data_IF_394309487635
#
_entry.id   IF_394309487635
#
_cell.length_a   1.000
_cell.length_b   1.000
_cell.length_c   1.000
_cell.angle_alpha   90.00
_cell.angle_beta   90.00
_cell.angle_gamma   90.00
#
_symmetry.space_group_name_H-M   'P 1'
#
loop_
_entity.id
_entity.type
_entity.pdbx_description
1 polymer ?
#
# COMPACT_ATOMS: atom_id res chain seq x y z
N UNK A 1 17.35 7.01 15.63
CA UNK A 1 16.36 7.70 15.50
C UNK A 1 16.43 8.00 14.43
N UNK A 2 14.80 8.46 13.72
CA UNK A 2 14.53 8.68 12.53
C UNK A 2 14.41 10.19 12.22
N UNK A 3 15.54 10.75 11.80
CA UNK A 3 15.28 12.29 11.77
C UNK A 3 14.29 12.82 10.95
N UNK A 4 13.14 13.85 11.65
CA UNK A 4 12.17 14.47 11.29
C UNK A 4 12.32 15.47 9.77
N UNK A 5 11.96 14.24 8.72
CA UNK A 5 11.62 15.55 7.46
C UNK A 5 10.74 16.51 7.64
N UNK A 6 11.18 17.61 7.20
CA UNK A 6 11.18 18.96 6.95
C UNK A 6 9.74 19.31 6.16
N UNK A 7 10.19 18.35 4.44
CA UNK A 7 8.95 18.39 3.62
C UNK A 7 7.99 17.47 3.87
N UNK A 8 7.66 16.85 4.93
CA UNK A 8 6.61 16.04 5.47
C UNK A 8 6.05 16.73 6.59
N UNK A 9 5.99 17.86 7.03
CA UNK A 9 5.06 18.48 7.52
C UNK A 9 3.88 18.63 7.62
N UNK A 10 2.86 18.58 8.51
CA UNK A 10 1.45 19.20 8.50
C UNK A 10 1.27 20.32 7.65
N UNK A 11 0.28 19.82 6.62
CA UNK A 11 -0.41 21.25 6.10
C UNK A 11 -1.50 21.76 6.75
N UNK A 12 -1.43 23.50 7.60
CA UNK A 12 -2.57 23.66 8.39
C UNK A 12 -2.94 25.09 7.43
N UNK A 13 -3.84 25.91 8.20
CA UNK A 13 -4.20 27.12 7.53
C UNK A 13 -3.46 28.06 7.55
N UNK A 14 -2.46 28.15 8.61
CA UNK A 14 -1.42 29.08 9.08
C UNK A 14 -0.01 28.47 8.11
N UNK A 15 0.38 27.17 7.67
CA UNK A 15 1.61 27.05 6.82
C UNK A 15 0.70 26.07 5.84
N UNK A 16 0.77 26.81 4.58
CA UNK A 16 0.73 26.04 3.75
C UNK A 16 1.94 26.22 2.39
N UNK A 17 3.43 25.65 2.88
CA UNK A 17 4.56 26.29 2.15
C UNK A 17 4.33 24.92 1.03
N UNK A 18 3.97 23.36 1.69
CA UNK A 18 4.06 22.55 1.23
C UNK A 18 3.12 21.85 -0.29
N UNK A 19 1.70 22.97 0.30
CA UNK A 19 0.71 22.80 -0.54
C UNK A 19 1.27 23.97 -1.71
N UNK A 20 1.42 25.28 -1.24
CA UNK A 20 2.15 26.01 -2.44
C UNK A 20 3.23 25.99 -3.36
N UNK A 21 4.13 24.97 -2.95
CA UNK A 21 5.26 23.68 -3.61
C UNK A 21 4.63 22.99 -4.18
N UNK A 22 3.61 22.51 -4.36
CA UNK A 22 2.54 20.89 -5.06
C UNK A 22 1.97 22.20 -6.30
N UNK A 23 1.33 23.40 -5.99
CA UNK A 23 0.96 24.24 -7.22
C UNK A 23 2.29 24.73 -8.22
N UNK A 24 2.93 25.02 -7.47
CA UNK A 24 4.00 25.59 -8.58
C UNK A 24 4.71 24.34 -9.21
N UNK A 25 4.73 23.37 -8.81
CA UNK A 25 4.85 22.24 -9.32
C UNK A 25 3.82 21.54 -10.96
N UNK A 26 2.41 21.95 -10.27
CA UNK A 26 1.72 21.83 -11.36
C UNK A 26 1.58 22.46 -12.19
N UNK A 27 2.17 24.04 -12.10
CA UNK A 27 2.05 24.90 -12.40
C UNK A 27 3.64 24.42 -13.66
N UNK A 28 4.49 24.62 -12.95
CA UNK A 28 5.48 24.38 -13.62
C UNK A 28 5.63 22.99 -14.89
N UNK A 29 4.75 21.88 -13.90
CA UNK A 29 4.14 20.83 -15.21
C UNK A 29 3.54 21.01 -16.53
N UNK A 30 2.68 21.63 -16.44
CA UNK A 30 2.11 21.94 -17.48
C UNK A 30 2.72 23.04 -18.49
N UNK A 31 3.21 24.20 -18.16
CA UNK A 31 4.46 24.61 -19.10
C UNK A 31 5.58 23.96 -19.49
N UNK A 32 5.94 22.99 -18.84
CA UNK A 32 7.35 21.93 -19.60
C UNK A 32 6.32 21.01 -20.16
N UNK A 33 5.27 21.00 -20.41
CA UNK A 33 4.28 19.75 -21.66
C UNK A 33 4.33 20.62 -23.17
N UNK A 34 4.17 21.37 -22.48
CA UNK A 34 4.14 22.52 -24.16
C UNK A 34 5.53 23.36 -24.99
N UNK A 35 6.77 23.28 -23.43
CA UNK A 35 8.25 23.69 -24.57
C UNK A 35 8.08 22.14 -26.03
N UNK A 36 8.24 23.44 -27.19
CA UNK A 36 9.00 22.51 -28.12
C UNK A 36 10.49 22.09 -28.17
N UNK A 37 10.80 20.66 -28.65
CA UNK A 37 12.15 20.67 -29.10
C UNK A 37 12.68 20.10 -28.02
N UNK A 38 11.95 19.19 -26.84
CA UNK A 38 12.38 18.05 -26.21
C UNK A 38 11.93 16.78 -26.34
N UNK A 39 13.20 15.81 -26.66
CA UNK A 39 12.89 14.62 -26.98
C UNK A 39 12.39 13.25 -26.14
N UNK A 40 12.07 14.27 -24.77
CA UNK A 40 11.95 13.03 -23.77
C UNK A 40 11.10 13.94 -22.74
N UNK A 41 9.79 13.96 -22.82
CA UNK A 41 8.84 14.27 -21.85
C UNK A 41 7.77 12.94 -21.74
N UNK A 42 7.28 12.81 -20.42
CA UNK A 42 6.36 12.21 -20.10
C UNK A 42 5.38 11.83 -20.84
N UNK A 43 5.30 10.45 -21.07
CA UNK A 43 4.17 9.72 -21.82
C UNK A 43 2.68 10.43 -21.81
N UNK A 44 1.34 10.55 -22.69
CA UNK A 44 0.45 11.73 -22.44
C UNK A 44 -0.34 10.72 -21.32
N UNK A 45 -0.39 9.27 -20.91
CA UNK A 45 -0.51 8.87 -20.30
C UNK A 45 -0.63 9.33 -18.95
N UNK A 46 0.86 9.16 -18.33
CA UNK A 46 1.78 9.16 -17.12
C UNK A 46 1.52 10.87 -16.67
N UNK A 47 1.92 11.93 -17.98
CA UNK A 47 1.49 13.18 -17.94
C UNK A 47 -0.07 13.43 -17.05
N UNK A 48 -0.92 13.28 -17.84
CA UNK A 48 -2.36 12.67 -17.47
C UNK A 48 -2.45 12.57 -15.91
N UNK A 49 -2.07 11.16 -15.79
CA UNK A 49 -2.11 11.05 -14.44
C UNK A 49 -1.73 11.73 -13.20
N UNK A 50 -0.20 12.56 -13.43
CA UNK A 50 0.72 13.22 -12.64
C UNK A 50 -0.07 14.35 -12.29
N UNK A 51 -0.61 15.22 -13.73
CA UNK A 51 -1.41 16.17 -13.20
C UNK A 51 -2.85 16.16 -12.81
N UNK A 52 -3.67 15.02 -13.26
CA UNK A 52 -4.51 14.51 -12.22
C UNK A 52 -4.21 14.42 -10.84
N UNK A 53 -3.45 13.51 -10.33
CA UNK A 53 -3.09 13.23 -9.04
C UNK A 53 -2.85 14.65 -8.32
N UNK A 54 -1.92 15.68 -8.97
CA UNK A 54 -1.49 16.34 -8.25
C UNK A 54 -2.94 17.85 -7.50
N UNK A 55 -3.01 17.78 -8.84
CA UNK A 55 -4.77 18.79 -9.01
C UNK A 55 -5.88 18.13 -8.02
N UNK A 56 -6.12 16.79 -7.84
CA UNK A 56 -7.10 16.25 -6.48
C UNK A 56 -6.43 16.31 -5.37
N UNK A 57 -5.03 16.20 -5.40
CA UNK A 57 -4.32 16.21 -3.78
C UNK A 57 -4.70 18.07 -3.34
N UNK A 58 -4.34 19.10 -4.37
CA UNK A 58 -4.54 20.10 -3.55
C UNK A 58 -6.11 20.59 -3.93
N UNK A 59 -6.59 20.29 -4.26
CA UNK A 59 -8.31 20.55 -4.47
C UNK A 59 -9.05 19.85 -3.26
N UNK A 60 -8.45 18.84 -2.44
CA UNK A 60 -8.91 17.80 -1.19
C UNK A 60 -8.62 18.61 -0.41
N UNK A 61 -6.88 18.97 -0.23
CA UNK A 61 -6.29 19.49 0.76
C UNK A 61 -7.25 21.19 1.10
N UNK A 62 -7.62 21.93 -0.25
CA UNK A 62 -8.05 23.22 0.74
C UNK A 62 -9.26 22.90 1.05
N UNK A 63 -10.58 21.75 0.56
CA UNK A 63 -11.57 21.76 0.61
C UNK A 63 -11.59 21.21 2.16
N UNK A 64 -10.39 20.38 2.31
CA UNK A 64 -10.42 19.57 3.81
C UNK A 64 -10.40 20.43 5.09
N UNK A 65 -9.51 21.72 4.81
CA UNK A 65 -9.15 22.97 5.44
C UNK A 65 -10.07 23.99 5.32
N UNK A 66 -10.62 24.20 4.30
CA UNK A 66 -11.55 25.28 4.19
C UNK A 66 -13.17 25.09 4.31
N UNK A 67 -13.46 24.38 4.33
CA UNK A 67 -14.95 23.32 4.14
C UNK A 67 -15.28 22.25 5.38
N UNK A 68 -14.33 21.48 5.76
CA UNK A 68 -14.60 20.75 6.26
C UNK A 68 -13.76 21.05 7.92
N UNK A 69 -13.11 22.47 8.33
CA UNK A 69 -12.54 22.62 9.19
C UNK A 69 -11.53 21.67 9.52
N UNK A 70 -10.95 20.96 8.98
CA UNK A 70 -9.56 20.29 9.77
C UNK A 70 -8.42 20.92 9.58
N UNK A 71 -8.24 21.22 10.77
CA UNK A 71 -6.95 21.56 11.50
C UNK A 71 -5.77 21.53 10.74
N UNK A 72 -5.59 19.82 10.17
CA UNK A 72 -4.21 20.19 9.69
C UNK A 72 -4.28 18.94 8.79
N UNK A 73 -3.95 18.66 7.57
CA UNK A 73 -3.68 17.66 6.43
C UNK A 73 -2.25 17.22 6.83
N UNK A 74 -1.96 15.56 6.60
CA UNK A 74 -0.43 15.10 6.20
C UNK A 74 -0.86 14.49 4.54
N UNK A 75 -0.10 15.04 4.16
CA UNK A 75 -0.09 14.96 2.33
C UNK A 75 0.16 13.71 2.00
N UNK A 76 1.28 13.23 2.90
CA UNK A 76 1.87 11.44 2.33
C UNK A 76 0.63 10.61 3.10
N UNK A 77 -0.48 10.93 3.76
CA UNK A 77 -1.78 10.07 3.61
C UNK A 77 -2.36 9.89 2.45
N UNK A 78 -2.63 11.07 1.79
CA UNK A 78 -3.60 10.96 0.58
C UNK A 78 -2.91 9.90 -0.58
N UNK A 79 -1.53 9.17 -0.66
CA UNK A 79 -0.94 8.30 -1.44
C UNK A 79 -1.44 6.57 -1.19
N UNK A 80 -1.34 6.21 -2.31
CA UNK A 80 -1.72 4.47 -1.95
C UNK A 80 -0.59 3.60 -1.70
N UNK A 81 0.45 4.12 -0.77
CA UNK A 81 1.09 3.22 0.07
C UNK A 81 0.81 2.14 0.96
N UNK A 82 -0.17 2.70 1.75
CA UNK A 82 -0.85 1.49 2.56
C UNK A 82 -1.27 1.24 1.94
N UNK A 83 -2.22 0.97 1.00
CA UNK A 83 -3.04 0.15 0.22
C UNK A 83 -1.78 -1.15 -0.78
N UNK A 84 -0.78 -0.40 -1.23
CA UNK A 84 0.76 -1.39 -1.61
C UNK A 84 0.99 -2.08 -0.42
N UNK A 85 1.39 -1.72 0.89
CA UNK A 85 1.56 -2.75 1.53
C UNK A 85 0.52 -3.82 1.99
N UNK A 86 -0.28 -3.11 1.96
CA UNK A 86 -1.43 -4.50 2.46
C UNK A 86 -1.61 -5.35 1.48
N UNK A 87 -1.26 -5.15 0.47
CA UNK A 87 -1.42 -6.44 -0.74
C UNK A 87 -0.07 -6.72 -0.58
N UNK A 88 0.83 -6.02 -0.22
CA UNK A 88 2.93 -6.99 0.21
C UNK A 88 1.95 -7.91 1.46
N UNK A 89 1.68 -7.55 2.33
CA UNK A 89 1.18 -8.28 3.13
C UNK A 89 0.52 -9.55 2.60
N UNK A 90 -0.43 -9.88 1.91
CA UNK A 90 -1.35 -10.43 1.18
C UNK A 90 -0.84 -11.47 0.44
N UNK A 91 0.76 -11.06 -0.38
CA UNK A 91 1.51 -11.96 -1.22
C UNK A 91 2.54 -12.86 0.32
N UNK A 92 3.19 -12.29 1.09
CA UNK A 92 3.91 -12.50 1.90
C UNK A 92 3.07 -13.79 2.58
N UNK A 93 1.76 -13.47 2.93
CA UNK A 93 1.05 -14.29 3.86
C UNK A 93 0.54 -15.33 2.67
N UNK A 94 0.61 -15.76 1.50
CA UNK A 94 0.40 -16.29 0.47
C UNK A 94 1.82 -16.97 -0.14
N UNK A 95 2.32 -17.42 1.04
CA UNK A 95 4.03 -18.12 0.21
C UNK A 95 4.75 -17.21 -0.56
N UNK A 96 4.39 -15.65 -0.34
CA UNK A 96 5.71 -14.71 -1.22
C UNK A 96 4.77 -14.68 -2.89
N UNK A 97 3.50 -15.66 -3.03
CA UNK A 97 3.26 -15.85 -4.40
C UNK A 97 2.75 -14.15 -5.10
N UNK A 98 2.90 -13.25 -6.05
CA UNK A 98 2.58 -12.35 -6.81
C UNK A 98 1.29 -12.62 -6.97
N UNK A 99 0.68 -13.62 -7.61
CA UNK A 99 -0.66 -13.94 -8.04
C UNK A 99 -1.24 -14.35 -7.44
N UNK A 100 -2.08 -13.76 -6.37
CA UNK A 100 -2.89 -14.39 -5.22
C UNK A 100 -4.25 -14.19 -5.34
N UNK A 101 -5.04 -15.62 -5.03
CA UNK A 101 -6.21 -16.02 -5.59
C UNK A 101 -7.28 -14.81 -4.60
N UNK A 102 -8.32 -14.49 -5.23
CA UNK A 102 -9.69 -13.50 -3.91
C UNK A 102 -9.76 -14.63 -3.06
N UNK A 103 -9.75 -15.96 -3.37
CA UNK A 103 -9.84 -16.69 -1.61
C UNK A 103 -8.60 -16.94 -0.71
N UNK A 104 -7.54 -16.40 -0.99
CA UNK A 104 -6.60 -16.22 -0.52
C UNK A 104 -6.13 -14.87 -0.16
N UNK A 105 -6.54 -13.86 -0.41
CA UNK A 105 -6.71 -12.45 -0.08
C UNK A 105 -7.72 -12.76 1.02
N UNK A 106 -8.75 -13.13 0.45
CA UNK A 106 -9.96 -13.46 1.96
C UNK A 106 -9.62 -14.33 3.47
N UNK A 107 -8.72 -15.20 3.07
CA UNK A 107 -8.03 -15.85 4.44
C UNK A 107 -7.05 -15.27 4.88
N UNK A 108 -6.54 -14.19 4.22
CA UNK A 108 -5.20 -13.43 4.61
C UNK A 108 -6.03 -12.55 5.62
N UNK A 109 -6.92 -12.04 4.83
CA UNK A 109 -7.47 -10.77 5.76
C UNK A 109 -8.22 -11.03 6.92
N UNK A 110 -8.93 -12.41 7.09
CA UNK A 110 -9.37 -12.87 8.56
C UNK A 110 -8.10 -13.00 9.39
N UNK A 111 -6.64 -13.48 8.98
CA UNK A 111 -5.82 -13.66 9.49
C UNK A 111 -5.31 -12.27 10.30
N UNK A 112 -5.54 -11.46 9.42
CA UNK A 112 -4.59 -10.03 9.56
C UNK A 112 -5.65 -8.82 11.02
N UNK A 113 -6.80 -9.39 10.90
CA UNK A 113 -7.91 -9.00 11.72
C UNK A 113 -7.75 -9.20 13.07
N UNK A 114 -7.27 -10.62 13.00
CA UNK A 114 -7.53 -11.32 14.14
C UNK A 114 -6.03 -10.58 14.95
N UNK A 115 -4.85 -11.05 14.21
CA UNK A 115 -3.89 -10.17 14.79
C UNK A 115 -4.23 -8.85 14.99
N UNK A 116 -4.47 -8.32 14.20
CA UNK A 116 -4.88 -6.34 15.18
C UNK A 116 -5.44 -6.39 16.00
N UNK A 117 -6.74 -7.20 16.67
CA UNK A 117 -7.19 -7.13 17.84
C UNK A 117 -6.83 -7.88 18.91
N UNK A 118 -6.09 -8.54 18.73
CA UNK A 118 -4.80 -9.19 19.65
C UNK A 118 -4.06 -8.91 20.17
N UNK A 119 -3.59 -8.24 19.39
CA UNK A 119 -2.11 -7.16 19.01
C UNK A 119 -2.65 -5.81 20.21
N UNK A 120 -4.28 -5.09 19.79
CA UNK A 120 -4.59 -4.24 20.16
C UNK A 120 -4.75 -4.65 22.07
N UNK A 121 -5.40 -6.14 22.35
CA UNK A 121 -5.88 -6.22 23.70
C UNK A 121 -4.70 -6.34 24.55
N UNK A 122 -3.07 -6.63 23.89
CA UNK A 122 -2.12 -7.12 24.75
C UNK A 122 -1.64 -5.57 25.27
N UNK A 123 -2.23 -4.39 25.11
CA UNK A 123 -1.63 -3.59 25.44
C UNK A 123 -2.49 -2.91 26.60
N UNK A 124 -3.84 -3.72 26.89
CA UNK A 124 -4.40 -3.78 28.42
C UNK A 124 -4.29 -4.34 29.75
N UNK A 125 -4.02 -5.28 29.29
CA UNK A 125 -3.68 -6.64 29.64
C UNK A 125 -2.29 -6.98 29.44
N UNK A 126 -1.28 -7.62 30.43
CA UNK A 126 0.70 -7.01 30.14
C UNK A 126 0.52 -8.08 29.15
N UNK A 127 2.04 -7.58 28.34
CA UNK A 127 2.65 -8.76 27.55
C UNK A 127 2.21 -10.40 27.28
N UNK A 128 0.91 -10.29 26.04
CA UNK A 128 0.85 -11.69 25.58
C UNK A 128 2.15 -12.15 24.74
N UNK A 129 2.98 -12.80 25.38
CA UNK A 129 4.02 -12.94 24.36
C UNK A 129 3.35 -13.94 23.16
N UNK A 130 2.97 -13.59 21.95
CA UNK A 130 2.61 -14.49 20.70
C UNK A 130 4.06 -14.88 20.41
N UNK A 131 4.82 -14.88 21.25
CA UNK A 131 6.25 -15.81 20.54
C UNK A 131 6.39 -16.59 19.38
N UNK A 132 5.54 -17.79 19.50
CA UNK A 132 4.97 -18.70 18.70
C UNK A 132 4.17 -18.96 18.07
N UNK A 133 3.36 -17.57 16.72
CA UNK A 133 2.25 -17.97 16.06
C UNK A 133 3.27 -17.39 14.42
N UNK A 134 4.36 -16.81 14.05
CA UNK A 134 5.03 -16.86 13.24
C UNK A 134 5.72 -17.94 13.06
N UNK A 135 6.28 -18.91 13.86
CA UNK A 135 6.92 -20.15 13.37
C UNK A 135 6.10 -21.28 13.63
N UNK A 136 4.45 -21.58 13.98
CA UNK A 136 3.65 -22.35 13.77
C UNK A 136 3.33 -22.46 12.50
N UNK A 137 2.91 -20.86 11.93
CA UNK A 137 2.77 -20.66 10.33
C UNK A 137 3.81 -21.27 9.44
N UNK A 138 5.22 -21.06 9.86
CA UNK A 138 6.35 -21.41 8.65
C UNK A 138 6.49 -23.06 9.83
N UNK A 139 6.17 -23.93 10.64
CA UNK A 139 5.76 -25.20 10.48
C UNK A 139 4.38 -26.02 9.66
N UNK A 140 3.74 -25.07 10.10
CA UNK A 140 2.09 -25.53 9.31
C UNK A 140 2.34 -25.43 7.74
N UNK A 141 3.26 -24.83 7.16
CA UNK A 141 3.17 -24.71 5.42
C UNK A 141 4.37 -25.81 5.40
N UNK A 142 5.48 -26.26 6.25
CA UNK A 142 6.23 -26.93 5.88
C UNK A 142 5.78 -28.41 6.03
N UNK A 143 4.89 -28.65 7.14
CA UNK A 143 4.28 -29.73 7.70
C UNK A 143 2.87 -29.65 6.34
N UNK A 144 2.16 -28.72 5.73
CA UNK A 144 0.84 -29.09 4.79
C UNK A 144 1.41 -29.23 3.49
N UNK A 145 2.95 -29.08 3.02
CA UNK A 145 3.71 -29.07 2.09
C UNK A 145 4.14 -30.49 2.18
N UNK A 146 4.31 -31.18 3.70
CA UNK A 146 4.77 -32.64 3.28
C UNK A 146 3.45 -33.60 3.30
N UNK A 147 2.37 -33.17 3.17
CA UNK A 147 0.76 -33.57 3.13
C UNK A 147 0.26 -33.46 2.11
N UNK A 148 0.36 -33.60 1.16
CA UNK A 148 -0.05 -33.37 -0.09
C UNK A 148 0.33 -34.99 -1.23
N UNK A 149 0.04 -36.00 -0.54
CA UNK A 149 0.63 -37.23 -1.49
C UNK A 149 -1.10 -36.86 -1.93
N UNK A 150 -1.36 -36.11 -3.36
CA UNK A 150 -2.53 -36.58 -4.19
C UNK A 150 -2.52 -35.68 -5.47
N UNK A 151 -1.62 -35.65 -6.17
CA UNK A 151 -1.64 -35.21 -7.20
C UNK A 151 0.04 -35.61 -8.52
N UNK A 152 0.11 -36.93 -8.53
CA UNK A 152 1.18 -37.42 -9.50
C UNK A 152 0.85 -38.53 -9.76
N UNK A 153 -0.78 -39.02 -9.90
CA UNK A 153 -1.34 -40.68 -10.29
C UNK A 153 -1.95 -40.40 -11.83
N UNK A 154 -2.48 -39.32 -12.41
CA UNK A 154 -3.00 -39.35 -13.20
C UNK A 154 -3.20 -38.87 -15.26
N UNK A 155 -1.59 -38.97 -15.10
CA UNK A 155 -0.99 -39.14 -16.63
C UNK A 155 -0.21 -40.01 -17.01
N UNK A 156 -0.03 -41.17 -16.30
CA UNK A 156 0.56 -42.79 -16.77
C UNK A 156 -0.57 -43.72 -17.44
N UNK A 157 -1.79 -43.40 -17.29
CA UNK A 157 -2.70 -44.49 -17.96
C UNK A 157 -3.11 -43.82 -19.30
N UNK A 158 -2.32 -43.61 -20.47
CA UNK A 158 -2.85 -43.48 -21.40
C UNK A 158 -1.84 -43.56 -22.74
N UNK A 159 -1.08 -44.47 -22.13
CA UNK A 159 0.09 -44.53 -23.31
C UNK A 159 0.88 -46.31 -23.02
N UNK A 160 0.16 -47.20 -23.46
CA UNK A 160 0.28 -48.31 -23.14
C UNK A 160 -1.19 -49.33 -22.77
N UNK A 161 -1.56 -49.88 -24.45
CA UNK A 161 -1.93 -50.31 -25.08
C UNK A 161 -1.70 -50.71 -26.74
#
# INVERSE_FOLDING_TARGET
>A
MRTRNPFSQPVTNEDQANLIHLMQFAKWLEAWQHLDGQSSKLTTATFNALTRTMNAVIQLSEYALSTLGIEYILLGKLQTDNIEARFGEYRQLSGANYLVSVQQILESEKKLKIYSVLSMCSSSCGDVLISDLSTVFTAWLILTLRKQPRVYQMCSAIHGS
#
